data_IF_181266103755
#
_entry.id   IF_181266103755
#
_cell.length_a   1.000
_cell.length_b   1.000
_cell.length_c   1.000
_cell.angle_alpha   90.00
_cell.angle_beta   90.00
_cell.angle_gamma   90.00
#
_symmetry.space_group_name_H-M   'P 1'
#
loop_
_entity.id
_entity.type
_entity.pdbx_description
1 polymer ?
#
# COMPACT_ATOMS: atom_id res chain seq x y z
N UNK A 1 27.63 10.25 -16.31
CA UNK A 1 26.21 10.52 -16.06
C UNK A 1 26.65 10.05 -14.27
N UNK A 2 25.89 11.43 -13.65
CA UNK A 2 26.05 10.87 -12.12
C UNK A 2 24.09 10.41 -11.81
N UNK A 3 24.24 9.44 -10.66
CA UNK A 3 22.80 9.13 -10.45
C UNK A 3 23.20 9.00 -9.29
N UNK A 4 22.21 9.43 -8.45
CA UNK A 4 21.44 9.47 -6.82
C UNK A 4 20.16 8.96 -7.03
N UNK A 5 20.60 7.91 -5.88
CA UNK A 5 19.69 7.08 -4.57
C UNK A 5 19.65 7.85 -3.13
N UNK A 6 18.29 8.52 -2.94
CA UNK A 6 18.17 9.31 -2.05
C UNK A 6 17.63 8.51 -0.79
N UNK A 7 16.95 7.41 -0.74
CA UNK A 7 16.46 7.01 0.18
C UNK A 7 15.93 5.01 0.18
N UNK A 8 17.44 4.29 -0.52
CA UNK A 8 17.26 3.20 -1.46
C UNK A 8 17.14 2.11 -0.01
N UNK A 9 17.05 2.22 1.29
CA UNK A 9 16.83 0.99 2.41
C UNK A 9 15.94 0.41 1.89
N UNK A 10 14.65 0.96 2.07
CA UNK A 10 13.13 0.12 2.14
C UNK A 10 13.00 -0.36 0.52
N UNK A 11 13.54 -0.15 -0.61
CA UNK A 11 13.64 -1.00 -1.75
C UNK A 11 15.02 -1.70 -1.53
N UNK A 12 15.87 -1.85 -1.37
CA UNK A 12 16.87 -2.40 -1.25
C UNK A 12 17.90 -2.63 0.21
N UNK A 13 17.33 -3.60 1.33
CA UNK A 13 17.85 -3.46 2.34
C UNK A 13 19.01 -4.48 2.60
N UNK A 14 20.06 -4.65 1.38
CA UNK A 14 20.96 -5.62 0.88
C UNK A 14 20.71 -6.93 0.32
N UNK A 15 19.49 -7.62 0.07
CA UNK A 15 18.91 -8.62 -0.60
C UNK A 15 18.90 -8.49 -2.43
N UNK A 16 19.07 -7.30 -2.80
CA UNK A 16 18.97 -7.03 -4.07
C UNK A 16 20.09 -6.36 -4.69
N UNK A 17 20.42 -5.89 -5.96
CA UNK A 17 21.88 -5.53 -6.33
C UNK A 17 21.54 -3.95 -7.24
N UNK A 18 22.09 -2.80 -7.17
CA UNK A 18 21.92 -1.73 -7.70
C UNK A 18 23.23 -1.91 -9.01
N UNK A 19 23.29 -2.91 -9.37
CA UNK A 19 24.51 -3.04 -10.63
C UNK A 19 23.87 -2.72 -11.95
N UNK A 20 22.74 -2.65 -12.27
CA UNK A 20 22.17 -2.24 -13.62
C UNK A 20 21.68 -0.73 -13.77
N UNK A 21 21.70 -0.35 -12.93
CA UNK A 21 22.19 1.26 -12.40
C UNK A 21 23.53 1.82 -12.52
N UNK A 22 24.39 1.43 -11.61
CA UNK A 22 25.88 1.26 -11.92
C UNK A 22 26.76 1.09 -13.55
N UNK A 23 25.44 0.38 -14.40
CA UNK A 23 26.30 -0.08 -15.71
C UNK A 23 25.94 1.26 -16.65
N UNK A 24 24.63 2.37 -15.79
CA UNK A 24 23.87 3.65 -16.77
C UNK A 24 25.48 5.02 -16.55
N UNK A 25 25.54 4.73 -15.45
CA UNK A 25 26.55 6.06 -14.32
C UNK A 25 27.41 5.82 -13.43
N UNK A 26 28.05 6.83 -12.94
CA UNK A 26 27.99 6.59 -11.41
C UNK A 26 27.10 6.45 -10.27
N UNK A 27 26.85 5.97 -9.57
CA UNK A 27 25.71 5.18 -8.49
C UNK A 27 26.30 6.34 -7.10
N UNK A 28 25.48 6.45 -6.96
CA UNK A 28 25.42 6.85 -5.66
C UNK A 28 24.46 7.06 -4.91
N UNK A 29 24.49 5.87 -3.96
CA UNK A 29 23.64 5.59 -2.92
C UNK A 29 23.43 5.58 -1.64
N UNK A 30 22.33 6.25 -1.21
CA UNK A 30 21.87 6.76 0.29
C UNK A 30 21.11 5.94 1.26
N UNK A 31 21.19 5.19 1.92
CA UNK A 31 20.20 4.51 2.49
C UNK A 31 19.28 5.04 3.12
N UNK A 32 19.44 6.55 4.03
CA UNK A 32 18.10 7.11 4.14
C UNK A 32 18.71 8.56 3.90
N UNK A 33 17.55 9.47 3.54
CA UNK A 33 17.77 11.19 3.49
C UNK A 33 16.44 11.49 4.42
N UNK A 34 16.08 12.49 3.95
CA UNK A 34 14.65 13.37 4.91
C UNK A 34 13.77 12.82 4.34
N UNK A 35 12.91 12.42 5.42
CA UNK A 35 11.14 12.34 4.64
C UNK A 35 10.65 14.30 4.55
N UNK A 36 10.71 15.16 5.31
CA UNK A 36 10.60 15.79 4.98
C UNK A 36 11.55 17.01 4.02
N UNK A 37 11.53 18.31 3.79
CA UNK A 37 11.75 18.96 3.47
C UNK A 37 13.40 19.33 3.93
N UNK A 38 14.36 19.16 3.40
CA UNK A 38 15.54 19.80 4.14
C UNK A 38 16.77 19.95 3.03
N UNK A 39 17.72 21.11 3.18
CA UNK A 39 18.65 21.35 2.45
C UNK A 39 19.38 20.24 2.02
N UNK A 40 19.93 19.08 3.32
CA UNK A 40 20.17 17.69 3.35
C UNK A 40 19.62 17.39 1.60
N UNK A 41 18.55 17.07 1.38
CA UNK A 41 18.13 16.67 -0.41
C UNK A 41 18.77 17.57 -1.57
N UNK A 42 19.14 18.64 -1.14
CA UNK A 42 19.61 19.14 -1.82
C UNK A 42 21.22 19.03 -2.21
N UNK A 43 22.10 19.03 -1.28
CA UNK A 43 23.53 18.50 -0.64
C UNK A 43 23.62 17.39 -1.33
N UNK A 44 23.01 16.26 -1.27
CA UNK A 44 22.66 14.65 -1.18
C UNK A 44 22.76 14.27 -3.08
N UNK A 45 21.67 15.35 -3.79
CA UNK A 45 21.64 15.55 -4.67
C UNK A 45 23.10 15.90 -5.85
N UNK A 46 23.51 17.24 -5.27
CA UNK A 46 24.75 17.97 -5.36
C UNK A 46 24.31 18.38 -6.73
N UNK A 47 25.77 17.71 -7.65
CA UNK A 47 25.71 17.75 -8.96
C UNK A 47 25.37 16.48 -9.90
N UNK A 48 24.23 15.72 -9.40
CA UNK A 48 23.76 14.34 -10.39
C UNK A 48 22.75 15.12 -10.93
N UNK A 49 23.13 14.24 -12.06
CA UNK A 49 21.55 14.21 -13.46
C UNK A 49 20.39 13.47 -13.01
N UNK A 50 20.93 12.54 -12.34
CA UNK A 50 19.70 11.79 -11.78
C UNK A 50 19.51 11.27 -10.67
N UNK A 51 17.91 12.10 -10.11
CA UNK A 51 17.62 11.54 -8.69
C UNK A 51 16.68 10.50 -8.97
N UNK A 52 16.94 9.60 -8.19
CA UNK A 52 16.26 8.50 -7.60
C UNK A 52 15.58 8.19 -6.29
N UNK A 53 14.25 8.35 -6.01
CA UNK A 53 13.51 8.30 -4.41
C UNK A 53 12.41 7.26 -4.29
N UNK A 54 12.42 7.19 -2.83
CA UNK A 54 10.86 6.42 -2.52
C UNK A 54 9.73 7.62 -1.94
N UNK A 55 10.45 7.99 -0.65
CA UNK A 55 9.48 8.88 0.03
C UNK A 55 10.27 10.36 0.16
N UNK A 56 11.82 10.60 -0.26
CA UNK A 56 11.96 11.92 0.11
C UNK A 56 11.86 12.61 -0.70
N UNK A 57 11.24 14.20 -0.36
CA UNK A 57 10.96 14.91 -1.19
C UNK A 57 11.78 15.64 -1.63
N UNK A 58 11.36 15.90 -3.17
CA UNK A 58 11.97 16.73 -4.35
C UNK A 58 10.82 17.92 -4.11
N UNK A 59 11.54 19.74 -3.80
CA UNK A 59 10.46 20.44 -3.61
C UNK A 59 10.92 21.61 -4.86
N UNK A 60 10.33 22.67 -4.85
CA UNK A 60 10.81 23.73 -5.91
C UNK A 60 12.19 24.06 -5.05
N UNK A 61 12.42 24.64 -4.24
CA UNK A 61 13.50 24.61 -3.36
C UNK A 61 14.77 24.18 -3.72
N UNK A 62 14.35 22.34 -3.60
CA UNK A 62 15.28 21.76 -3.95
C UNK A 62 16.02 21.83 -5.10
N UNK A 63 14.74 21.75 -6.04
CA UNK A 63 15.30 21.48 -7.90
C UNK A 63 16.06 23.06 -8.44
N UNK A 64 15.54 24.22 -7.24
CA UNK A 64 16.53 25.32 -7.64
C UNK A 64 18.33 25.30 -7.29
N UNK A 65 18.08 24.75 -6.36
CA UNK A 65 19.51 24.30 -5.74
C UNK A 65 19.94 23.43 -6.42
N UNK A 66 19.80 22.63 -7.63
CA UNK A 66 19.93 21.22 -8.18
C UNK A 66 20.30 21.72 -9.71
N UNK A 67 20.66 22.48 -10.66
CA UNK A 67 20.55 22.83 -11.39
C UNK A 67 20.94 22.05 -12.52
N UNK A 68 22.35 20.83 -12.21
CA UNK A 68 22.48 19.64 -13.17
C UNK A 68 21.29 18.77 -13.17
N UNK A 69 20.52 18.76 -12.33
CA UNK A 69 19.06 17.48 -12.05
C UNK A 69 18.61 17.36 -13.60
N UNK A 70 18.95 16.26 -14.36
CA UNK A 70 17.84 16.48 -15.53
C UNK A 70 16.72 15.06 -15.91
N UNK A 71 16.47 14.69 -14.67
CA UNK A 71 15.47 13.34 -14.13
C UNK A 71 15.18 13.31 -12.54
N UNK A 72 13.50 12.88 -12.09
CA UNK A 72 13.57 12.42 -11.38
C UNK A 72 12.88 11.33 -11.30
N UNK A 73 13.46 10.25 -10.86
CA UNK A 73 12.90 8.52 -10.95
C UNK A 73 12.08 8.19 -9.51
N UNK A 74 10.61 7.78 -9.52
CA UNK A 74 9.96 7.75 -8.28
C UNK A 74 9.73 6.13 -8.40
N UNK A 75 10.25 5.35 -7.10
CA UNK A 75 10.48 4.06 -7.12
C UNK A 75 9.41 3.76 -6.07
N UNK A 76 7.97 4.05 -6.74
CA UNK A 76 7.01 3.92 -6.21
C UNK A 76 5.69 4.12 -7.77
N UNK A 77 4.58 3.72 -7.44
CA UNK A 77 3.90 4.49 -8.26
C UNK A 77 3.06 5.63 -7.61
N UNK A 78 2.82 6.03 -6.54
CA UNK A 78 2.42 7.00 -6.27
C UNK A 78 3.58 8.29 -6.09
N UNK A 79 3.96 9.19 -6.52
CA UNK A 79 4.75 10.57 -6.98
C UNK A 79 4.54 12.19 -6.00
N UNK A 80 3.71 11.90 -5.26
CA UNK A 80 3.30 12.96 -4.47
C UNK A 80 4.14 13.66 -3.48
N UNK A 81 5.51 13.34 -3.73
CA UNK A 81 6.42 13.75 -3.00
C UNK A 81 7.47 14.73 -3.37
N UNK A 82 7.13 14.29 -4.72
CA UNK A 82 7.57 15.21 -6.20
C UNK A 82 6.55 16.45 -6.53
N UNK A 83 7.35 17.94 -6.53
CA UNK A 83 6.70 19.00 -7.09
C UNK A 83 6.93 18.88 -8.91
N UNK A 84 5.60 18.11 -9.21
CA UNK A 84 5.43 17.72 -10.48
C UNK A 84 5.25 18.81 -11.57
N UNK A 85 4.70 20.09 -11.00
CA UNK A 85 4.48 21.12 -11.76
C UNK A 85 5.48 21.98 -12.09
N UNK A 86 6.31 22.38 -10.82
CA UNK A 86 7.61 22.85 -10.60
C UNK A 86 8.31 21.88 -11.82
N UNK A 87 8.90 20.43 -11.69
CA UNK A 87 9.83 19.75 -12.45
C UNK A 87 9.40 20.15 -14.17
N UNK A 88 7.91 20.24 -14.19
CA UNK A 88 7.16 20.18 -15.84
C UNK A 88 7.71 21.64 -16.19
N UNK A 89 8.17 22.73 -15.28
CA UNK A 89 8.56 23.80 -15.93
C UNK A 89 9.82 24.28 -16.07
N UNK A 90 10.69 23.57 -15.20
CA UNK A 90 12.38 23.06 -15.94
C UNK A 90 12.61 22.62 -16.50
N UNK A 91 11.94 21.58 -17.17
CA UNK A 91 11.65 20.62 -18.46
C UNK A 91 12.53 19.60 -17.63
N UNK A 92 11.89 18.87 -16.38
CA UNK A 92 12.73 18.00 -15.80
C UNK A 92 11.56 17.00 -15.63
N UNK A 93 11.76 15.70 -16.57
CA UNK A 93 10.97 14.80 -16.31
C UNK A 93 11.01 13.92 -15.09
N UNK A 94 9.46 13.83 -14.50
CA UNK A 94 9.38 12.64 -13.45
C UNK A 94 9.24 11.58 -13.60
N UNK A 95 9.54 10.36 -13.75
CA UNK A 95 8.96 8.94 -13.92
C UNK A 95 8.98 8.45 -12.45
N UNK A 96 7.54 7.40 -12.46
CA UNK A 96 6.57 6.87 -11.54
C UNK A 96 7.31 5.06 -12.04
N UNK A 97 6.79 4.09 -10.78
CA UNK A 97 6.63 2.81 -11.46
C UNK A 97 5.09 2.31 -11.10
N UNK A 98 4.67 2.13 -12.58
CA UNK A 98 3.16 1.77 -12.49
C UNK A 98 3.48 0.15 -12.79
N UNK A 99 2.61 -0.27 -11.89
CA UNK A 99 1.98 -2.01 -11.79
C UNK A 99 3.02 -3.13 -11.11
N UNK A 100 4.00 -2.37 -10.41
CA UNK A 100 4.65 -3.31 -9.74
C UNK A 100 4.29 -4.39 -8.64
N UNK A 101 3.32 -4.14 -7.63
CA UNK A 101 3.03 -4.49 -6.87
C UNK A 101 1.64 -5.40 -6.78
N UNK A 102 0.78 -5.79 -7.69
CA UNK A 102 -0.54 -5.93 -8.19
C UNK A 102 -0.67 -7.61 -7.27
N UNK A 103 0.11 -8.31 -7.41
CA UNK A 103 -0.23 -9.66 -6.73
C UNK A 103 0.68 -9.41 -5.61
N UNK A 104 1.15 -8.42 -4.78
CA UNK A 104 1.83 -9.24 -3.33
C UNK A 104 0.93 -8.16 -3.16
N UNK A 105 0.22 -6.95 -3.06
CA UNK A 105 -0.27 -6.11 -2.12
C UNK A 105 -2.23 -6.84 -2.30
N UNK A 106 -2.61 -7.54 -3.58
CA UNK A 106 -3.63 -8.40 -3.28
C UNK A 106 -3.27 -9.86 -2.52
N UNK A 107 -2.10 -10.35 -2.42
CA UNK A 107 -1.77 -11.31 -1.40
C UNK A 107 -1.97 -11.24 -0.43
N UNK A 108 -1.82 -9.92 0.51
CA UNK A 108 -1.62 -9.32 1.26
C UNK A 108 -2.70 -8.86 2.25
N UNK A 109 -3.47 -8.60 1.55
CA UNK A 109 -5.06 -8.27 1.99
C UNK A 109 -5.42 -9.39 2.10
N UNK A 110 -5.81 -10.68 1.32
CA UNK A 110 -6.05 -12.00 1.43
C UNK A 110 -5.39 -12.32 2.76
N UNK A 111 -4.13 -12.42 3.10
CA UNK A 111 -3.55 -12.61 4.13
C UNK A 111 -3.53 -11.79 5.99
N UNK A 112 -3.98 -10.78 5.34
CA UNK A 112 -5.05 -10.00 6.71
C UNK A 112 -6.14 -10.34 6.61
N UNK A 113 -7.12 -10.77 6.04
CA UNK A 113 -8.27 -11.43 5.92
C UNK A 113 -8.30 -12.74 6.77
N UNK A 114 -7.50 -13.74 6.79
CA UNK A 114 -7.20 -14.68 6.48
C UNK A 114 -6.96 -15.01 8.12
N UNK A 115 -5.62 -13.85 8.62
CA UNK A 115 -5.47 -13.51 9.80
C UNK A 115 -6.51 -13.30 11.36
N UNK A 116 -7.32 -11.72 10.12
CA UNK A 116 -8.24 -11.87 10.83
C UNK A 116 -9.73 -12.97 11.23
N UNK A 117 -9.65 -13.74 10.35
CA UNK A 117 -10.45 -14.65 10.59
C UNK A 117 -10.24 -15.47 11.43
N UNK A 118 -8.77 -16.35 11.35
CA UNK A 118 -8.20 -17.41 12.15
C UNK A 118 -7.34 -17.09 13.25
N UNK A 119 -6.81 -16.08 13.24
CA UNK A 119 -5.94 -15.81 15.02
C UNK A 119 -4.66 -16.23 14.33
N UNK A 120 -4.07 -16.49 13.75
CA UNK A 120 -3.23 -17.52 13.37
C UNK A 120 -2.06 -17.18 14.09
N UNK A 121 -1.53 -15.98 14.04
CA UNK A 121 -0.55 -15.44 14.86
C UNK A 121 -0.76 -14.97 16.68
N UNK A 122 -2.14 -15.15 16.58
CA UNK A 122 -2.34 -14.93 18.31
C UNK A 122 -2.10 -16.34 18.99
N UNK A 123 -2.64 -17.20 18.01
CA UNK A 123 -2.24 -18.54 18.92
C UNK A 123 -0.97 -19.00 18.55
N UNK A 124 -0.44 -19.05 17.18
CA UNK A 124 1.17 -19.35 17.46
C UNK A 124 2.02 -18.92 18.83
N UNK A 125 1.98 -17.99 19.02
CA UNK A 125 2.32 -16.72 20.31
C UNK A 125 2.11 -17.89 21.46
N UNK A 126 0.68 -18.00 21.84
CA UNK A 126 0.47 -18.47 23.09
C UNK A 126 0.39 -19.88 23.09
N UNK A 127 1.31 -20.46 21.67
CA UNK A 127 1.59 -22.02 22.09
C UNK A 127 2.87 -21.81 22.15
N UNK A 128 4.37 -20.56 21.87
CA UNK A 128 5.04 -20.69 22.87
C UNK A 128 5.25 -20.11 24.05
N UNK A 129 4.49 -19.68 24.26
CA UNK A 129 4.05 -19.10 25.72
C UNK A 129 3.60 -20.14 26.99
N UNK A 130 3.34 -21.57 26.54
CA UNK A 130 3.36 -22.73 27.26
C UNK A 130 1.78 -22.97 27.56
N UNK A 131 0.78 -22.48 26.57
CA UNK A 131 -0.86 -22.36 27.04
C UNK A 131 -1.18 -23.86 26.61
N UNK A 132 -0.41 -24.25 25.50
CA UNK A 132 -1.13 -25.22 25.14
C UNK A 132 -0.39 -26.84 25.73
N UNK A 133 0.79 -26.86 26.02
CA UNK A 133 1.65 -27.52 26.55
C UNK A 133 0.69 -27.68 28.44
N UNK A 134 0.27 -26.85 28.66
CA UNK A 134 -0.29 -26.44 30.11
C UNK A 134 -1.96 -26.68 30.06
N UNK A 135 -2.45 -27.00 29.01
CA UNK A 135 -3.98 -27.01 28.38
C UNK A 135 -4.52 -28.13 29.62
N UNK A 136 -5.97 -28.32 29.55
CA UNK A 136 -6.69 -30.05 29.62
C UNK A 136 -6.74 -30.35 28.43
N UNK A 137 -7.25 -30.08 27.73
CA UNK A 137 -7.94 -30.03 26.04
C UNK A 137 -6.40 -30.46 24.92
N UNK A 138 -6.73 -31.26 24.52
CA UNK A 138 -5.87 -31.41 23.35
C UNK A 138 -6.02 -30.47 22.44
N UNK A 139 -7.11 -29.43 22.12
CA UNK A 139 -6.73 -28.08 21.16
C UNK A 139 -7.75 -27.23 22.07
N UNK A 140 -7.44 -25.92 21.75
CA UNK A 140 -7.97 -24.21 21.89
C UNK A 140 -7.76 -23.72 21.11
N UNK A 141 -9.00 -22.51 21.06
CA UNK A 141 -9.16 -21.09 20.44
C UNK A 141 -8.96 -20.33 21.31
N UNK A 142 -9.41 -19.17 21.43
CA UNK A 142 -9.41 -17.95 21.70
C UNK A 142 -10.22 -16.99 21.26
N UNK A 143 -10.48 -17.17 20.11
CA UNK A 143 -11.37 -16.29 19.50
C UNK A 143 -12.19 -16.90 18.71
N UNK A 144 -13.65 -16.83 18.45
CA UNK A 144 -13.94 -17.28 17.44
C UNK A 144 -13.51 -17.61 15.66
N UNK A 145 -13.39 -19.07 15.50
CA UNK A 145 -12.79 -18.66 13.67
C UNK A 145 -13.97 -18.92 12.86
N UNK A 146 -13.53 -18.02 11.50
CA UNK A 146 -14.11 -17.99 10.85
C UNK A 146 -13.93 -18.59 9.70
N UNK A 147 -14.71 -19.37 9.31
CA UNK A 147 -14.60 -19.70 7.80
C UNK A 147 -15.62 -18.62 6.78
N UNK A 148 -14.46 -18.51 5.81
CA UNK A 148 -14.98 -17.89 4.94
C UNK A 148 -15.53 -17.95 3.48
N UNK A 149 -15.57 -19.19 3.22
CA UNK A 149 -16.52 -20.03 2.18
C UNK A 149 -18.12 -19.63 2.06
N UNK A 150 -18.56 -19.21 1.19
CA UNK A 150 -20.17 -18.55 1.08
C UNK A 150 -19.92 -17.18 1.84
N UNK A 151 -19.41 -16.32 2.00
CA UNK A 151 -18.92 -14.98 2.57
C UNK A 151 -18.81 -14.22 1.37
N UNK A 152 -19.39 -13.04 1.95
CA UNK A 152 -19.55 -11.85 0.64
C UNK A 152 -17.61 -11.02 1.01
N UNK A 153 -17.41 -11.11 0.37
CA UNK A 153 -15.69 -9.98 -0.07
C UNK A 153 -16.32 -8.70 -1.07
N UNK A 154 -16.70 -7.88 -0.18
CA UNK A 154 -16.80 -6.74 -0.84
C UNK A 154 -15.57 -5.68 -1.16
N UNK A 155 -15.61 -4.95 -2.38
CA UNK A 155 -14.09 -4.14 -3.17
C UNK A 155 -14.62 -2.99 -2.98
N UNK A 156 -13.98 -2.50 -2.02
CA UNK A 156 -14.27 -0.90 -2.54
C UNK A 156 -12.99 -0.86 -3.69
N UNK A 157 -13.36 -0.66 -4.65
CA UNK A 157 -12.37 -0.34 -6.12
C UNK A 157 -11.81 -1.71 -6.71
N UNK A 158 -12.23 -1.94 -7.57
CA UNK A 158 -12.02 -3.50 -8.61
C UNK A 158 -10.65 -2.89 -9.56
N UNK A 159 -9.90 -1.84 -9.45
CA UNK A 159 -8.73 -2.03 -10.50
C UNK A 159 -8.12 -3.16 -10.58
N UNK A 160 -6.48 -3.22 -11.10
CA UNK A 160 -5.84 -4.55 -10.67
C UNK A 160 -5.68 -5.31 -10.16
N UNK A 161 -5.45 -4.21 -8.49
CA UNK A 161 -5.12 -5.37 -7.58
C UNK A 161 -6.80 -5.80 -6.73
N UNK A 162 -7.63 -4.99 -7.18
CA UNK A 162 -8.77 -5.65 -6.86
C UNK A 162 -9.20 -6.72 -7.60
N UNK A 163 -8.87 -6.96 -8.62
CA UNK A 163 -9.20 -8.28 -9.41
C UNK A 163 -8.74 -9.48 -8.96
N UNK A 164 -7.26 -8.91 -8.79
CA UNK A 164 -6.18 -9.99 -8.34
C UNK A 164 -6.84 -10.77 -6.87
N UNK A 165 -7.08 -9.59 -6.24
CA UNK A 165 -7.87 -10.04 -4.74
C UNK A 165 -9.09 -11.02 -4.71
N UNK A 166 -9.98 -10.40 -5.98
CA UNK A 166 -11.26 -11.11 -6.25
C UNK A 166 -10.86 -12.76 -6.66
N UNK A 167 -10.02 -12.94 -7.54
CA UNK A 167 -9.56 -13.99 -7.65
C UNK A 167 -8.95 -15.02 -6.41
N UNK A 168 -8.39 -14.87 -5.66
CA UNK A 168 -7.70 -14.96 -5.05
C UNK A 168 -9.37 -15.10 -3.88
N UNK A 169 -9.67 -14.50 -3.20
CA UNK A 169 -11.15 -14.61 -2.74
C UNK A 169 -12.21 -15.55 -3.31
N UNK A 170 -12.91 -15.55 -4.23
CA UNK A 170 -13.01 -16.61 -5.15
C UNK A 170 -12.59 -17.83 -5.15
N UNK A 171 -11.48 -17.87 -4.98
CA UNK A 171 -10.73 -19.69 -5.01
C UNK A 171 -10.81 -20.00 -3.54
N UNK A 172 -11.21 -19.24 -2.51
CA UNK A 172 -11.81 -19.62 -1.54
C UNK A 172 -13.19 -19.42 -1.33
N UNK A 173 -13.83 -19.60 -2.31
CA UNK A 173 -15.24 -19.73 -1.98
C UNK A 173 -15.83 -18.93 -1.65
N UNK A 174 -15.55 -17.74 -1.44
CA UNK A 174 -16.20 -16.45 -1.25
C UNK A 174 -17.02 -15.71 -2.61
N UNK A 175 -18.41 -15.09 -2.73
CA UNK A 175 -18.50 -14.09 -3.33
C UNK A 175 -18.07 -13.13 -2.83
N UNK A 176 -17.98 -12.23 -4.39
CA UNK A 176 -17.12 -11.32 -4.59
C UNK A 176 -18.01 -10.05 -5.14
N UNK A 177 -18.24 -9.00 -4.52
CA UNK A 177 -19.19 -7.87 -5.07
C UNK A 177 -18.10 -6.77 -4.96
N UNK A 178 -18.23 -5.48 -6.10
CA UNK A 178 -18.08 -4.57 -5.72
C UNK A 178 -18.30 -3.15 -6.23
N UNK A 179 -17.90 -1.81 -5.56
CA UNK A 179 -18.40 -0.75 -6.23
C UNK A 179 -16.87 -0.21 -7.18
N UNK A 180 -17.10 0.53 -8.25
CA UNK A 180 -15.69 1.01 -8.90
C UNK A 180 -16.54 2.25 -9.57
N UNK A 181 -15.93 3.29 -9.51
CA UNK A 181 -16.56 4.58 -11.30
C UNK A 181 -16.66 3.77 -12.47
N UNK A 182 -15.71 2.91 -12.13
CA UNK A 182 -15.28 2.23 -14.16
C UNK A 182 -14.95 1.23 -13.80
N UNK A 183 -16.29 0.02 -13.57
CA UNK A 183 -15.96 -0.60 -13.94
C UNK A 183 -15.63 -1.93 -15.20
N UNK A 184 -14.36 -2.40 -14.58
CA UNK A 184 -13.89 -3.12 -15.86
C UNK A 184 -14.31 -4.33 -16.17
N UNK A 185 -14.42 -4.75 -17.86
CA UNK A 185 -14.67 -5.80 -17.72
C UNK A 185 -14.25 -7.39 -17.60
N UNK A 186 -12.86 -7.48 -17.15
CA UNK A 186 -12.04 -8.10 -16.66
C UNK A 186 -12.52 -8.60 -15.12
N UNK A 187 -12.81 -7.60 -14.78
CA UNK A 187 -13.98 -7.75 -13.52
C UNK A 187 -15.03 -8.41 -13.50
N UNK A 188 -16.07 -8.16 -14.40
CA UNK A 188 -17.13 -8.63 -14.78
C UNK A 188 -17.39 -10.39 -15.40
N UNK A 189 -15.78 -10.23 -16.11
CA UNK A 189 -15.70 -11.96 -16.65
C UNK A 189 -15.16 -12.69 -15.58
N UNK A 190 -14.59 -12.32 -14.61
CA UNK A 190 -14.43 -12.72 -13.45
C UNK A 190 -15.72 -13.32 -12.49
N UNK A 191 -16.44 -12.62 -12.71
CA UNK A 191 -18.01 -13.04 -12.02
C UNK A 191 -18.02 -12.03 -10.69
N UNK A 192 -17.31 -11.29 -11.10
CA UNK A 192 -17.35 -10.10 -9.96
C UNK A 192 -18.77 -9.29 -10.22
N UNK A 193 -19.66 -9.20 -8.97
CA UNK A 193 -21.06 -8.31 -8.94
C UNK A 193 -20.78 -6.67 -8.89
N UNK A 194 -21.33 -6.02 -9.69
CA UNK A 194 -20.80 -4.22 -9.06
C UNK A 194 -22.06 -3.64 -8.53
N UNK A 195 -22.16 -2.91 -7.66
CA UNK A 195 -23.11 -2.89 -6.82
C UNK A 195 -22.87 -1.54 -6.85
N UNK A 196 -23.86 -0.32 -6.11
CA UNK A 196 -23.64 0.60 -5.41
C UNK A 196 -23.22 0.74 -4.00
N UNK A 197 -22.50 1.56 -3.54
CA UNK A 197 -21.72 2.14 -2.08
C UNK A 197 -22.55 1.65 -0.74
N UNK A 198 -24.10 2.15 -0.83
CA UNK A 198 -24.81 1.49 0.29
C UNK A 198 -25.14 -0.15 0.20
N UNK A 199 -24.98 -0.57 -0.73
CA UNK A 199 -25.07 -1.95 -1.19
C UNK A 199 -23.72 -3.11 -1.14
N UNK A 200 -23.11 -2.24 -0.93
CA UNK A 200 -21.27 -2.57 -0.63
C UNK A 200 -21.17 -2.46 0.94
N UNK A 201 -21.97 -1.82 1.54
CA UNK A 201 -21.80 -1.58 2.85
C UNK A 201 -22.25 -2.55 3.82
N UNK A 202 -23.83 -2.66 2.90
CA UNK A 202 -24.84 -3.04 3.54
C UNK A 202 -24.84 -4.95 3.46
N UNK A 203 -23.78 -5.50 2.34
CA UNK A 203 -23.88 -7.11 1.80
C UNK A 203 -22.63 -7.32 2.22
N UNK A 204 -21.47 -6.92 2.53
CA UNK A 204 -19.60 -7.25 2.87
C UNK A 204 -19.71 -8.06 4.07
N UNK A 205 -19.74 -9.31 4.05
CA UNK A 205 -18.74 -9.91 5.75
C UNK A 205 -17.36 -9.49 5.65
N UNK A 206 -16.82 -9.27 4.69
CA UNK A 206 -15.29 -8.89 4.33
C UNK A 206 -15.51 -7.41 3.63
N UNK A 207 -14.88 -6.47 4.20
CA UNK A 207 -14.88 -5.02 3.34
C UNK A 207 -13.36 -4.73 2.79
N UNK A 208 -12.97 -4.72 1.60
CA UNK A 208 -11.59 -4.59 1.37
C UNK A 208 -11.10 -3.31 0.31
N UNK A 209 -10.26 -2.08 1.13
CA UNK A 209 -10.28 -0.66 0.21
C UNK A 209 -8.73 -0.82 -0.91
N UNK A 210 -9.61 -1.10 -2.08
CA UNK A 210 -8.57 -1.40 -2.78
C UNK A 210 -8.97 -0.09 -4.01
N UNK A 211 -9.07 1.05 -3.95
CA UNK A 211 -8.74 2.16 -4.42
C UNK A 211 -8.17 3.54 -4.04
N UNK A 212 -7.26 3.92 -5.33
CA UNK A 212 -6.54 5.15 -4.91
C UNK A 212 -7.74 6.41 -3.80
N UNK A 213 -6.38 7.45 -2.59
CA UNK A 213 -7.13 8.02 -2.56
C UNK A 213 -7.96 9.35 -3.32
N UNK A 214 -9.09 9.61 -3.57
CA UNK A 214 -9.71 10.92 -3.71
C UNK A 214 -10.53 11.27 -2.86
N UNK A 215 -10.84 12.78 -3.16
CA UNK A 215 -11.93 13.62 -2.24
C UNK A 215 -12.92 12.76 -1.65
N UNK A 216 -13.89 12.12 -2.48
CA UNK A 216 -15.03 11.43 -2.18
C UNK A 216 -14.80 10.37 -1.55
N UNK A 217 -13.74 9.65 -1.28
CA UNK A 217 -13.50 8.26 -0.28
C UNK A 217 -12.42 8.80 0.79
N UNK A 218 -12.24 10.48 0.94
CA UNK A 218 -11.54 10.26 1.90
C UNK A 218 -12.51 10.31 3.65
N UNK A 219 -11.96 9.70 4.48
CA UNK A 219 -12.77 9.58 5.72
C UNK A 219 -13.96 8.84 5.00
N UNK A 220 -13.94 7.99 4.17
CA UNK A 220 -15.31 7.31 3.71
C UNK A 220 -15.75 5.87 4.99
N UNK A 221 -14.68 5.58 5.60
CA UNK A 221 -14.69 4.69 6.22
C UNK A 221 -14.77 5.10 8.17
N UNK A 222 -16.21 5.69 8.39
CA UNK A 222 -16.54 6.35 9.27
C UNK A 222 -17.36 6.04 9.76
N UNK A 223 -18.02 6.18 11.02
CA UNK A 223 -19.18 5.87 11.94
C UNK A 223 -20.70 5.91 11.38
N UNK A 224 -21.11 6.87 10.77
CA UNK A 224 -22.04 6.69 9.64
C UNK A 224 -22.22 5.39 8.92
N UNK A 225 -21.15 5.39 8.19
CA UNK A 225 -20.97 3.83 6.77
C UNK A 225 -21.03 2.86 7.23
N UNK A 226 -20.23 2.87 8.80
CA UNK A 226 -20.15 1.93 9.66
C UNK A 226 -21.23 1.41 10.14
N UNK A 227 -22.64 1.88 10.37
CA UNK A 227 -23.29 1.79 10.81
C UNK A 227 -24.41 0.69 10.03
N UNK A 228 -23.97 1.18 8.57
CA UNK A 228 -24.85 0.00 7.23
C UNK A 228 -24.49 -0.98 6.99
N UNK A 229 -23.31 -1.21 7.77
CA UNK A 229 -22.41 -2.90 7.55
C UNK A 229 -22.97 -3.30 8.42
N UNK A 230 -22.61 -4.70 7.78
CA UNK A 230 -23.23 -6.01 8.95
C UNK A 230 -22.77 -6.15 10.40
N UNK A 231 -23.29 -6.41 11.05
CA UNK A 231 -22.88 -6.68 12.77
C UNK A 231 -21.39 -7.72 12.58
N UNK A 232 -20.50 -7.12 12.74
CA UNK A 232 -19.09 -8.18 13.36
C UNK A 232 -18.02 -8.00 11.86
N UNK A 233 -18.73 -7.09 11.01
CA UNK A 233 -18.02 -6.70 9.54
C UNK A 233 -16.49 -6.36 9.77
N UNK A 234 -15.51 -7.40 8.81
CA UNK A 234 -14.17 -7.49 8.56
C UNK A 234 -13.50 -6.36 7.90
N UNK A 235 -12.67 -5.53 8.44
CA UNK A 235 -12.20 -4.14 7.43
C UNK A 235 -10.69 -4.74 6.88
N UNK A 236 -10.32 -4.36 5.81
CA UNK A 236 -8.88 -4.33 5.26
C UNK A 236 -8.84 -3.76 4.52
N UNK A 237 -7.27 -2.54 4.93
CA UNK A 237 -7.31 -1.40 4.38
C UNK A 237 -6.06 -1.40 3.85
N UNK A 238 -5.52 -2.07 2.90
CA UNK A 238 -3.64 -1.96 2.69
C UNK A 238 -3.69 -0.66 1.10
N UNK A 239 -4.78 0.41 1.11
CA UNK A 239 -4.61 1.26 0.25
C UNK A 239 -4.23 2.09 0.79
N UNK A 240 -4.84 3.51 1.19
CA UNK A 240 -4.67 4.46 2.27
C UNK A 240 -5.29 4.52 2.98
N UNK A 241 -4.35 5.22 4.25
CA UNK A 241 -5.05 5.41 5.83
C UNK A 241 -5.99 6.28 5.70
N UNK A 242 -5.36 7.27 4.92
CA UNK A 242 -6.34 8.72 4.75
C UNK A 242 -8.64 8.41 4.03
N UNK A 243 -8.12 7.11 3.97
CA UNK A 243 -9.98 6.35 3.28
C UNK A 243 -10.53 6.22 4.98
N UNK A 244 -9.69 5.91 6.02
CA UNK A 244 -10.24 5.74 7.39
C UNK A 244 -10.48 6.99 8.46
N UNK A 245 -11.66 7.30 8.87
CA UNK A 245 -11.68 8.16 10.25
C UNK A 245 -11.18 7.11 11.30
N UNK A 246 -9.95 7.26 12.10
CA UNK A 246 -9.86 6.15 12.86
C UNK A 246 -10.25 6.26 14.30
N UNK A 247 -10.76 7.23 14.78
CA UNK A 247 -11.45 7.24 16.32
C UNK A 247 -12.55 6.35 16.05
N UNK A 248 -13.36 6.72 14.59
CA UNK A 248 -14.98 5.69 14.55
C UNK A 248 -14.39 4.46 14.07
N UNK A 249 -13.45 4.62 13.41
CA UNK A 249 -13.06 2.52 13.38
C UNK A 249 -12.97 1.67 14.69
N UNK A 250 -11.89 2.86 15.51
CA UNK A 250 -11.60 2.05 16.90
C UNK A 250 -12.60 1.80 18.01
N UNK A 251 -13.88 3.05 17.78
CA UNK A 251 -15.02 2.51 18.91
C UNK A 251 -15.67 1.46 18.60
N UNK A 252 -15.94 1.40 16.45
CA UNK A 252 -16.66 0.25 16.27
C UNK A 252 -15.56 -1.05 16.23
N UNK A 253 -14.74 -1.68 16.26
CA UNK A 253 -13.94 -2.54 16.99
C UNK A 253 -14.06 -2.87 18.14
N UNK A 254 -14.02 -1.30 19.65
CA UNK A 254 -14.09 -1.48 20.66
C UNK A 254 -15.70 -1.97 20.94
N UNK A 255 -16.42 -1.50 20.11
CA UNK A 255 -18.04 -1.96 20.61
C UNK A 255 -18.75 -3.39 20.00
N UNK A 256 -17.49 -3.83 19.06
CA UNK A 256 -17.83 -5.22 18.70
C UNK A 256 -18.56 -5.25 17.00
N UNK A 257 -19.21 -3.97 16.65
CA UNK A 257 -19.67 -3.32 15.46
C UNK A 257 -19.11 -3.87 14.04
N UNK A 258 -17.56 -3.65 14.38
CA UNK A 258 -16.80 -4.42 13.27
C UNK A 258 -15.60 -5.71 14.61
N UNK A 259 -16.32 -7.09 13.60
CA UNK A 259 -15.35 -7.91 14.46
C UNK A 259 -13.70 -7.64 15.03
N UNK A 260 -13.04 -7.40 13.27
CA UNK A 260 -11.46 -7.17 13.40
C UNK A 260 -11.46 -6.09 12.12
N UNK A 261 -10.02 -5.20 12.25
CA UNK A 261 -9.57 -4.66 11.26
C UNK A 261 -8.13 -4.94 10.82
N UNK A 262 -7.68 -5.66 9.74
CA UNK A 262 -6.57 -5.38 9.02
C UNK A 262 -6.11 -4.44 8.26
N UNK A 263 -4.99 -3.75 8.69
CA UNK A 263 -4.47 -2.10 8.23
C UNK A 263 -3.21 -2.18 7.99
N UNK A 264 -2.67 -2.15 6.82
CA UNK A 264 -1.65 -1.93 6.57
C UNK A 264 -0.99 -0.35 6.23
N UNK A 265 -2.06 0.53 6.27
CA UNK A 265 -1.85 1.67 6.06
C UNK A 265 -2.39 2.58 7.18
N UNK A 266 -1.80 3.81 7.29
CA UNK A 266 -2.61 4.59 8.79
C UNK A 266 -2.66 5.96 8.16
N UNK A 267 -3.69 7.47 8.47
CA UNK A 267 -3.65 8.29 8.29
C UNK A 267 -2.23 9.35 8.22
N UNK A 268 -1.34 8.92 9.45
CA UNK A 268 -0.36 9.24 9.57
C UNK A 268 0.88 8.46 9.81
N UNK A 269 1.76 8.36 8.72
CA UNK A 269 2.92 7.49 8.53
C UNK A 269 4.44 8.18 8.86
N UNK A 270 5.05 7.73 9.67
CA UNK A 270 5.08 6.55 10.85
C UNK A 270 3.77 7.02 11.26
N UNK A 271 3.03 5.86 12.05
CA UNK A 271 1.94 6.12 13.03
C UNK A 271 2.51 6.83 14.33
N UNK A 272 1.37 7.46 14.58
CA UNK A 272 1.29 8.41 15.50
C UNK A 272 1.41 7.76 16.91
N UNK A 273 1.93 7.89 18.60
CA UNK A 273 1.85 6.91 19.37
C UNK A 273 0.30 7.36 20.36
N UNK A 274 -0.36 8.23 19.62
CA UNK A 274 -1.46 8.51 20.20
C UNK A 274 -2.88 7.98 19.26
N UNK A 275 -2.30 7.04 18.11
CA UNK A 275 -2.99 6.72 16.92
C UNK A 275 -4.39 5.91 18.02
N UNK A 276 -5.73 6.15 18.33
CA UNK A 276 -6.59 5.63 18.69
C UNK A 276 -6.46 3.61 18.28
N UNK A 277 -6.37 3.81 16.99
CA UNK A 277 -6.05 2.19 16.57
C UNK A 277 -5.10 1.37 17.48
N UNK A 278 -3.67 1.67 18.14
CA UNK A 278 -2.99 0.91 18.74
C UNK A 278 -3.91 0.16 19.83
N UNK A 279 -4.59 1.04 20.56
CA UNK A 279 -5.11 0.69 21.69
C UNK A 279 -6.95 0.02 21.21
N UNK A 280 -7.36 -0.21 19.83
CA UNK A 280 -8.74 -0.94 19.65
C UNK A 280 -8.55 -2.22 19.54
N UNK A 281 -9.37 -3.20 20.62
CA UNK A 281 -9.54 -4.32 19.89
C UNK A 281 -9.49 -4.81 18.89
N UNK A 282 -8.94 -6.09 18.63
CA UNK A 282 -8.80 -6.57 17.26
C UNK A 282 -8.19 -5.66 15.85
N UNK A 283 -7.14 -5.24 16.26
CA UNK A 283 -6.80 -3.87 15.09
C UNK A 283 -5.24 -4.77 15.07
N UNK A 284 -5.47 -5.39 13.94
CA UNK A 284 -4.48 -5.52 13.08
C UNK A 284 -3.25 -4.49 12.02
N UNK A 285 -2.31 -4.04 12.76
CA UNK A 285 -1.48 -2.95 11.72
C UNK A 285 -0.20 -3.73 11.68
N UNK A 286 -0.16 -3.39 10.26
CA UNK A 286 1.01 -3.41 9.60
C UNK A 286 2.15 -2.39 9.10
N UNK A 287 3.39 -2.36 8.83
CA UNK A 287 4.00 -1.06 8.82
C UNK A 287 3.88 -0.74 7.32
N UNK A 288 2.89 -0.30 6.49
CA UNK A 288 2.79 -0.25 4.93
C UNK A 288 3.70 -0.97 4.22
N UNK A 289 3.82 -2.68 4.46
CA UNK A 289 4.80 -3.51 3.73
C UNK A 289 3.81 -4.52 2.80
N UNK A 290 2.43 -4.15 2.65
CA UNK A 290 2.26 -5.22 1.22
C UNK A 290 2.88 -4.81 0.04
N UNK A 291 3.56 -3.78 -0.16
CA UNK A 291 4.36 -3.61 -1.68
C UNK A 291 5.57 -4.71 -1.38
N UNK A 292 5.94 -4.31 -0.29
CA UNK A 292 7.51 -5.07 -0.06
C UNK A 292 8.16 -6.21 0.04
N UNK A 293 7.14 -6.91 -1.00
CA UNK A 293 7.76 -8.20 -1.24
C UNK A 293 9.48 -8.20 -2.30
N UNK A 294 10.53 -9.01 -1.93
CA UNK A 294 11.40 -9.63 -3.16
C UNK A 294 11.14 -8.85 -4.53
N UNK A 295 10.12 -9.44 -4.63
CA UNK A 295 9.80 -9.81 -6.32
C UNK A 295 9.14 -8.53 -6.55
N UNK A 296 7.94 -7.77 -5.84
CA UNK A 296 7.67 -6.50 -6.12
C UNK A 296 8.81 -5.46 -5.74
N UNK A 297 10.29 -5.61 -5.12
CA UNK A 297 11.17 -4.71 -5.08
C UNK A 297 11.57 -4.94 -6.28
N UNK A 298 11.68 -6.10 -6.62
CA UNK A 298 12.78 -6.23 -8.01
C UNK A 298 12.39 -5.61 -9.05
N UNK A 299 10.72 -5.68 -9.55
CA UNK A 299 9.83 -4.92 -10.61
C UNK A 299 10.26 -3.85 -10.75
N UNK A 300 10.54 -3.28 -8.81
CA UNK A 300 10.60 -1.55 -8.87
C UNK A 300 11.90 -1.29 -9.83
N UNK A 301 12.98 -1.70 -9.13
CA UNK A 301 14.47 -1.49 -10.00
C UNK A 301 14.43 -1.99 -11.17
N UNK A 302 13.83 -3.14 -11.76
CA UNK A 302 13.85 -3.26 -13.41
C UNK A 302 13.68 -2.11 -13.74
N UNK A 303 12.04 -1.55 -13.36
CA UNK A 303 11.06 -1.00 -14.36
C UNK A 303 12.06 0.73 -13.62
N UNK A 304 12.70 1.10 -12.95
CA UNK A 304 13.28 2.52 -12.64
C UNK A 304 14.65 2.11 -13.37
N UNK A 305 15.82 1.26 -13.60
CA UNK A 305 16.53 0.81 -14.91
C UNK A 305 16.20 0.95 -16.19
N UNK A 306 14.84 0.92 -16.52
CA UNK A 306 14.44 1.32 -17.77
C UNK A 306 13.98 2.42 -18.18
N UNK A 307 13.63 3.37 -16.72
CA UNK A 307 12.97 4.73 -16.84
C UNK A 307 14.57 5.39 -17.01
N UNK A 308 15.27 4.85 -16.41
CA UNK A 308 16.60 5.63 -16.54
C UNK A 308 17.27 5.34 -18.33
N UNK A 309 17.26 4.04 -18.77
CA UNK A 309 17.46 3.91 -19.74
C UNK A 309 17.26 4.40 -20.98
N UNK A 310 15.64 4.83 -20.82
CA UNK A 310 14.45 5.27 -21.69
C UNK A 310 14.91 6.67 -21.87
N UNK A 311 15.17 7.26 -21.30
CA UNK A 311 15.50 8.98 -21.04
C UNK A 311 16.78 8.92 -21.99
N UNK A 312 18.34 8.52 -21.22
CA UNK A 312 19.52 8.27 -22.19
C UNK A 312 19.17 7.98 -23.18
N UNK A 313 18.55 7.33 -23.90
CA UNK A 313 18.06 7.23 -25.15
C UNK A 313 17.27 8.30 -25.78
N UNK A 314 16.69 9.30 -25.13
CA UNK A 314 15.76 10.39 -25.44
C UNK A 314 14.37 10.08 -25.35
N UNK A 315 14.07 8.83 -25.15
CA UNK A 315 12.87 8.21 -24.99
C UNK A 315 12.41 8.26 -23.63
N UNK A 316 12.26 8.84 -22.72
CA UNK A 316 11.62 8.95 -21.40
C UNK A 316 10.13 8.00 -21.33
N UNK A 317 9.88 7.22 -20.55
CA UNK A 317 8.64 6.54 -20.39
C UNK A 317 8.46 6.73 -18.86
N UNK A 318 6.98 6.32 -18.57
CA UNK A 318 6.47 6.21 -17.27
C UNK A 318 6.33 8.13 -16.61
N UNK A 319 6.26 9.14 -17.91
CA UNK A 319 6.42 10.40 -17.53
C UNK A 319 5.13 10.50 -17.09
N UNK A 320 5.05 11.27 -15.68
CA UNK A 320 3.88 11.67 -15.02
C UNK A 320 3.60 13.27 -14.80
N UNK A 321 4.53 13.90 -15.34
CA UNK A 321 4.55 15.27 -15.64
C UNK A 321 4.94 16.27 -16.97
N UNK A 322 3.82 15.34 -18.02
CA UNK A 322 3.70 15.65 -19.48
C UNK A 322 2.99 16.76 -19.92
#
# INVERSE_FOLDING_TARGET
MKIVVLDGYTENPGDLSWSALEQLGELVVYDRTSYEESDLVAERIGDADVAILNKTPISKATMDQCPNLKLIAVLATGYNVVDIAYAKEKGIPVCNVPNYGGYSVSQFAIALMLEACLHIGHHDRTVHEGKWQNGEEWCYWDYPLIEVAGKTYGLLGCGRIGIHTAEAAKALGMHVIAYDRYPSQAAKDLGVEFVELDDLFARSDVLGLQMPLMDFNTGIINKENIAKMKDGVIIINNSRGQMVVEQGLADALNSGKVACAGLDVVSTEPIRADNPLLKAKNCIITPHMSWGSRSSRQRIMDCTVENVRAFLAGQPQNVVNK
#
